data_IF_178986709627
#
_entry.id   IF_178986709627
#
_cell.length_a   1.000
_cell.length_b   1.000
_cell.length_c   1.000
_cell.angle_alpha   90.00
_cell.angle_beta   90.00
_cell.angle_gamma   90.00
#
_symmetry.space_group_name_H-M   'P 1'
#
loop_
_entity.id
_entity.type
_entity.pdbx_description
1 polymer ?
#
# COMPACT_ATOMS: atom_id res chain seq x y z
N UNK A 1 18.53 1.78 -19.49
CA UNK A 1 17.42 1.84 -20.47
C UNK A 1 16.47 1.94 -19.58
N UNK A 2 15.47 2.96 -18.49
CA UNK A 2 14.21 2.94 -18.27
C UNK A 2 13.10 2.84 -18.69
N UNK A 3 12.38 1.71 -18.57
CA UNK A 3 11.27 1.69 -18.46
C UNK A 3 10.12 1.87 -17.44
N UNK A 4 10.14 3.28 -17.12
CA UNK A 4 8.87 3.55 -16.18
C UNK A 4 8.01 3.35 -17.00
N UNK A 5 6.91 2.45 -16.70
CA UNK A 5 5.67 2.66 -17.44
C UNK A 5 5.20 3.80 -15.77
N UNK A 6 5.60 5.26 -16.81
CA UNK A 6 5.11 6.33 -16.35
C UNK A 6 3.42 6.27 -16.83
N UNK A 7 2.70 5.98 -15.88
CA UNK A 7 1.21 5.95 -16.18
C UNK A 7 0.78 7.58 -15.40
N UNK A 8 1.26 8.21 -15.68
CA UNK A 8 1.12 9.63 -15.10
C UNK A 8 0.01 9.87 -15.60
N UNK A 9 -1.21 9.23 -14.97
CA UNK A 9 -2.83 9.21 -14.90
C UNK A 9 -3.42 10.18 -13.73
N UNK A 10 -3.86 11.19 -13.73
CA UNK A 10 -4.43 11.95 -12.10
C UNK A 10 -5.67 10.86 -12.07
N UNK A 11 -5.48 10.28 -10.70
CA UNK A 11 -6.53 9.53 -10.35
C UNK A 11 -7.19 10.29 -9.72
N UNK A 12 -8.34 10.98 -9.75
CA UNK A 12 -9.30 11.99 -8.96
C UNK A 12 -9.78 10.94 -7.79
N UNK A 13 -9.72 11.14 -6.98
CA UNK A 13 -10.27 10.29 -5.39
C UNK A 13 -11.75 10.44 -5.21
N UNK A 14 -12.60 9.24 -5.49
CA UNK A 14 -13.81 9.29 -4.73
C UNK A 14 -13.66 7.82 -4.08
N UNK A 15 -13.50 7.46 -2.80
CA UNK A 15 -13.37 6.10 -1.99
C UNK A 15 -14.63 6.40 -1.24
N UNK A 16 -15.49 5.95 -1.91
CA UNK A 16 -16.72 4.87 -1.33
C UNK A 16 -16.24 3.55 -0.54
N UNK A 17 -17.35 3.68 0.57
CA UNK A 17 -16.76 2.50 1.80
C UNK A 17 -17.69 1.07 1.48
N UNK A 18 -17.05 0.24 1.32
CA UNK A 18 -17.40 -1.13 1.99
C UNK A 18 -16.85 -2.10 2.79
N UNK A 19 -17.07 -1.78 4.05
CA UNK A 19 -16.23 -3.10 5.22
C UNK A 19 -17.01 -4.44 4.76
N UNK A 20 -16.18 -5.03 5.25
CA UNK A 20 -16.11 -6.43 5.47
C UNK A 20 -16.81 -7.54 4.51
N UNK A 21 -15.81 -7.91 3.72
CA UNK A 21 -15.73 -9.34 3.49
C UNK A 21 -14.59 -9.59 1.93
N UNK A 22 -13.66 -9.89 1.62
CA UNK A 22 -12.95 -10.50 0.33
C UNK A 22 -13.17 -9.71 -0.84
N UNK A 23 -13.77 -8.99 -1.13
CA UNK A 23 -14.18 -7.50 -1.90
C UNK A 23 -12.75 -6.85 -2.58
N UNK A 24 -12.74 -6.80 -3.55
CA UNK A 24 -11.49 -5.88 -3.63
C UNK A 24 -12.31 -4.15 -3.79
N UNK A 25 -11.14 -3.91 -3.20
CA UNK A 25 -11.28 -2.43 -2.08
C UNK A 25 -11.77 -1.62 -3.55
N UNK A 26 -12.66 -0.41 -2.99
CA UNK A 26 -13.48 0.72 -4.63
C UNK A 26 -12.03 1.08 -4.28
N UNK A 27 -11.03 1.16 -5.43
CA UNK A 27 -10.30 2.25 -6.35
C UNK A 27 -8.58 1.65 -5.37
N UNK A 28 -7.75 2.76 -5.59
CA UNK A 28 -6.51 1.88 -4.81
C UNK A 28 -5.83 2.24 -3.68
N UNK A 29 -5.77 0.42 -3.77
CA UNK A 29 -5.10 0.09 -1.89
C UNK A 29 -4.09 -0.27 -1.66
N UNK A 30 -3.37 -0.47 -0.38
CA UNK A 30 -2.70 -1.26 0.07
C UNK A 30 -2.99 -2.33 1.03
N UNK A 31 -2.80 -3.37 0.83
CA UNK A 31 -3.35 -4.19 2.15
C UNK A 31 -2.07 -5.42 2.80
N UNK A 32 -2.31 -5.29 3.92
CA UNK A 32 -0.93 -5.97 4.49
C UNK A 32 -1.78 -7.57 5.27
N UNK A 33 -1.08 -8.61 5.15
CA UNK A 33 -1.77 -9.61 5.69
C UNK A 33 -1.06 -10.04 7.09
N UNK A 34 -1.31 -11.04 7.70
CA UNK A 34 -0.50 -11.38 9.70
C UNK A 34 0.89 -11.83 8.66
N UNK A 35 1.08 -12.45 7.91
CA UNK A 35 2.09 -12.39 7.11
C UNK A 35 3.44 -11.63 6.74
N UNK A 36 2.97 -10.45 6.55
CA UNK A 36 3.50 -9.28 5.77
C UNK A 36 3.38 -9.22 4.47
N UNK A 37 2.88 -10.19 3.76
CA UNK A 37 2.43 -10.34 2.07
C UNK A 37 1.42 -8.62 2.01
N UNK A 38 2.05 -7.90 1.10
CA UNK A 38 1.31 -6.86 0.50
C UNK A 38 0.58 -7.50 -0.54
N UNK A 39 -0.58 -6.77 -0.83
CA UNK A 39 -1.47 -6.88 -1.98
C UNK A 39 -1.48 -5.49 -2.11
N UNK A 40 -1.35 -5.07 -3.39
CA UNK A 40 -1.46 -3.68 -3.45
C UNK A 40 -2.84 -3.58 -4.86
N UNK A 41 -3.35 -2.83 -5.05
CA UNK A 41 -4.64 -2.84 -5.62
C UNK A 41 -5.20 -1.87 -6.54
N UNK A 42 -4.82 -1.49 -7.77
CA UNK A 42 -5.02 0.07 -8.79
C UNK A 42 -5.94 -0.56 -9.64
N UNK A 43 -6.88 0.79 -9.22
CA UNK A 43 -8.15 0.88 -10.11
C UNK A 43 -8.11 1.61 -11.33
N UNK A 44 -8.47 1.92 -12.43
CA UNK A 44 -7.82 3.09 -13.25
C UNK A 44 -8.51 2.91 -14.35
N UNK A 45 -8.86 3.88 -14.91
CA UNK A 45 -9.93 4.49 -16.45
C UNK A 45 -9.03 3.60 -17.67
N UNK A 46 -9.42 2.81 -18.29
CA UNK A 46 -8.88 2.22 -19.07
C UNK A 46 -9.87 2.53 -20.44
N UNK A 47 -10.65 3.61 -21.01
CA UNK A 47 -11.35 3.89 -21.74
C UNK A 47 -11.09 4.76 -23.02
N UNK A 48 -9.15 5.00 -23.50
CA UNK A 48 -8.60 5.16 -24.36
C UNK A 48 -9.07 3.77 -25.82
N UNK A 49 -8.87 4.17 -26.72
CA UNK A 49 -9.19 3.03 -28.15
C UNK A 49 -7.82 2.64 -28.49
N UNK A 50 -6.68 2.78 -27.95
CA UNK A 50 -5.37 2.50 -27.91
C UNK A 50 -4.86 1.79 -26.75
N UNK A 51 -5.55 1.46 -26.13
CA UNK A 51 -4.97 0.73 -25.15
C UNK A 51 -5.56 -0.24 -25.37
N UNK A 52 -4.65 -1.56 -25.19
CA UNK A 52 -5.05 -3.06 -25.56
C UNK A 52 -4.43 -3.95 -23.99
N UNK A 53 -5.51 -4.41 -23.51
CA UNK A 53 -5.99 -5.01 -22.20
C UNK A 53 -4.49 -6.62 -22.30
N UNK A 54 -5.01 -6.68 -23.49
CA UNK A 54 -3.92 -8.09 -23.49
C UNK A 54 -2.38 -8.21 -23.84
N UNK A 55 -2.15 -6.90 -24.82
CA UNK A 55 -0.83 -6.61 -24.44
C UNK A 55 -0.37 -6.13 -22.73
N UNK A 56 -0.66 -5.19 -22.32
CA UNK A 56 -0.73 -4.67 -20.93
C UNK A 56 -0.74 -6.13 -20.05
N UNK A 57 -1.17 -7.19 -20.09
CA UNK A 57 -1.56 -8.28 -19.65
C UNK A 57 0.18 -8.84 -19.75
N UNK A 58 0.71 -9.23 -21.20
CA UNK A 58 1.64 -9.80 -21.54
C UNK A 58 2.95 -9.38 -21.38
N UNK A 59 2.65 -7.94 -21.04
CA UNK A 59 3.87 -6.79 -20.25
C UNK A 59 4.29 -7.34 -18.74
N UNK A 60 2.73 -7.24 -17.88
CA UNK A 60 2.70 -7.50 -16.53
C UNK A 60 3.47 -8.65 -16.33
N UNK A 61 3.19 -10.42 -17.03
CA UNK A 61 3.67 -11.50 -17.10
C UNK A 61 5.02 -11.40 -17.29
N UNK A 62 5.93 -10.33 -18.50
CA UNK A 62 6.93 -10.85 -18.85
C UNK A 62 7.65 -9.96 -17.61
N UNK A 63 7.13 -9.00 -16.90
CA UNK A 63 7.58 -8.12 -15.91
C UNK A 63 7.89 -8.98 -14.71
N UNK A 64 6.67 -9.81 -14.22
CA UNK A 64 6.59 -10.61 -12.87
C UNK A 64 7.51 -11.41 -13.24
N UNK A 65 7.76 -12.29 -14.51
CA UNK A 65 8.95 -13.86 -14.89
C UNK A 65 10.13 -13.04 -14.96
N UNK A 66 10.58 -11.70 -15.04
CA UNK A 66 12.07 -11.09 -15.19
C UNK A 66 12.35 -10.85 -13.52
N UNK A 67 11.24 -10.13 -12.65
CA UNK A 67 11.67 -9.96 -11.14
C UNK A 67 12.07 -11.52 -10.78
N UNK A 68 11.19 -12.43 -10.32
CA UNK A 68 10.91 -13.29 -10.33
C UNK A 68 12.28 -14.58 -10.20
N UNK A 69 12.78 -14.42 -11.69
CA UNK A 69 13.90 -15.40 -12.06
C UNK A 69 15.18 -15.39 -11.15
N UNK A 70 15.44 -14.65 -9.97
CA UNK A 70 16.44 -14.47 -9.11
C UNK A 70 15.84 -14.96 -8.02
N UNK A 71 14.83 -15.46 -8.30
CA UNK A 71 14.44 -15.96 -6.60
C UNK A 71 14.15 -17.24 -6.79
N UNK A 72 14.04 -18.24 -5.60
CA UNK A 72 13.73 -19.71 -5.37
C UNK A 72 12.19 -19.95 -5.64
N UNK A 73 11.32 -19.05 -5.42
CA UNK A 73 9.86 -19.08 -5.50
C UNK A 73 9.72 -17.18 -5.88
N UNK A 74 8.34 -17.51 -6.69
CA UNK A 74 7.75 -16.12 -6.93
C UNK A 74 8.23 -15.28 -5.83
N UNK A 75 8.49 -14.59 -6.01
CA UNK A 75 8.01 -13.02 -4.66
C UNK A 75 7.11 -11.84 -5.17
N UNK A 76 6.67 -12.15 -6.39
CA UNK A 76 5.76 -11.12 -6.80
C UNK A 76 4.58 -12.15 -7.83
N UNK A 77 3.47 -11.78 -7.44
CA UNK A 77 2.60 -12.65 -8.25
C UNK A 77 1.22 -11.49 -8.82
N UNK A 78 0.42 -12.36 -9.90
CA UNK A 78 -0.35 -11.89 -10.20
C UNK A 78 -1.71 -12.26 -9.93
N UNK A 79 -2.66 -11.27 -8.76
CA UNK A 79 -3.93 -11.58 -8.35
C UNK A 79 -4.78 -11.71 -9.11
N UNK A 80 -4.94 -10.33 -9.71
CA UNK A 80 -6.46 -10.00 -10.15
C UNK A 80 -5.52 -9.10 -11.93
N UNK A 81 -6.42 -9.18 -12.69
CA UNK A 81 -6.06 -8.40 -13.66
C UNK A 81 -7.34 -8.84 -14.49
N UNK A 82 -7.87 -7.37 -14.81
CA UNK A 82 -9.84 -7.28 -15.17
C UNK A 82 -9.91 -6.11 -15.63
N UNK A 83 -9.84 -5.93 -16.82
CA UNK A 83 -10.83 -4.85 -17.70
C UNK A 83 -12.22 -4.99 -17.93
N UNK A 84 -13.24 -4.07 -17.36
CA UNK A 84 -14.26 -4.03 -17.34
C UNK A 84 -15.22 -2.86 -17.29
N UNK A 85 -16.01 -2.27 -18.43
CA UNK A 85 -16.64 -1.26 -18.45
C UNK A 85 -15.65 0.39 -18.71
N UNK A 86 -14.62 -0.26 -19.37
CA UNK A 86 -13.68 1.00 -19.34
C UNK A 86 -13.00 1.09 -18.07
N UNK A 87 -12.79 0.50 -17.27
CA UNK A 87 -11.88 0.37 -16.31
C UNK A 87 -11.27 -0.89 -16.01
N UNK A 88 -9.96 -0.73 -15.63
CA UNK A 88 -8.82 -1.59 -15.05
C UNK A 88 -8.45 -1.84 -13.74
N UNK A 89 -8.60 -3.34 -13.35
CA UNK A 89 -8.25 -3.44 -12.11
C UNK A 89 -7.13 -4.37 -12.14
N UNK A 90 -5.89 -3.93 -11.45
CA UNK A 90 -4.77 -4.74 -11.10
C UNK A 90 -4.50 -4.92 -9.87
N UNK A 91 -4.48 -6.67 -9.66
CA UNK A 91 -3.79 -6.62 -8.18
C UNK A 91 -2.62 -7.58 -8.37
N UNK A 92 -1.87 -7.08 -7.42
CA UNK A 92 -0.40 -7.94 -7.04
C UNK A 92 -0.34 -8.40 -5.82
N UNK A 93 0.65 -9.52 -5.26
CA UNK A 93 1.01 -9.75 -4.33
C UNK A 93 2.66 -9.91 -4.37
N UNK A 94 2.90 -9.03 -3.14
CA UNK A 94 4.51 -8.72 -2.96
C UNK A 94 4.60 -10.07 -1.37
N UNK A 95 5.82 -10.66 -1.56
CA UNK A 95 6.41 -11.49 -0.58
C UNK A 95 6.58 -11.02 0.89
N UNK A 96 7.11 -9.40 0.77
CA UNK A 96 7.31 -8.10 1.93
C UNK A 96 7.07 -7.03 1.40
N UNK A 97 7.32 -5.92 1.66
CA UNK A 97 7.74 -4.64 1.50
C UNK A 97 8.47 -4.47 0.99
N UNK A 98 9.83 -5.33 1.19
CA UNK A 98 10.87 -4.85 0.27
C UNK A 98 10.77 -4.86 -1.14
N UNK A 99 9.77 -6.29 -1.54
CA UNK A 99 9.85 -6.55 -2.89
C UNK A 99 8.84 -5.81 -3.42
N UNK A 100 7.85 -5.45 -2.31
CA UNK A 100 7.10 -3.70 -3.31
C UNK A 100 8.10 -2.60 -3.56
N UNK A 101 8.99 -2.18 -2.63
CA UNK A 101 9.77 -1.27 -2.86
C UNK A 101 10.92 -1.17 -3.76
N UNK A 102 11.48 -2.28 -3.93
CA UNK A 102 11.69 -2.48 -5.09
C UNK A 102 11.04 -3.05 -6.49
N UNK A 103 10.23 -3.23 -6.44
CA UNK A 103 9.32 -3.07 -7.39
C UNK A 103 8.56 -1.67 -8.22
N UNK A 104 7.95 -1.39 -7.06
CA UNK A 104 7.31 -0.25 -7.46
C UNK A 104 8.24 1.27 -7.33
N UNK A 105 9.24 1.17 -6.72
CA UNK A 105 10.44 2.12 -6.55
C UNK A 105 9.55 3.37 -5.44
N UNK A 106 8.87 2.68 -4.34
CA UNK A 106 8.08 3.46 -3.77
C UNK A 106 8.76 3.10 -2.39
N UNK A 107 8.63 3.86 -1.70
CA UNK A 107 8.33 3.93 0.14
C UNK A 107 7.55 3.11 0.61
N UNK A 108 7.63 1.69 0.72
CA UNK A 108 6.98 1.12 1.99
C UNK A 108 7.51 0.07 2.95
N UNK A 109 7.53 0.62 4.57
CA UNK A 109 7.80 -0.67 5.33
C UNK A 109 7.10 -1.32 6.10
N UNK A 110 6.78 -2.30 6.36
CA UNK A 110 5.61 -3.12 7.39
C UNK A 110 6.74 -3.75 8.81
N UNK A 111 6.74 -3.58 10.03
CA UNK A 111 7.39 -3.93 10.86
C UNK A 111 7.85 -3.37 12.11
N UNK A 112 8.28 -3.99 13.30
CA UNK A 112 7.95 -3.09 14.46
C UNK A 112 8.64 -1.67 14.41
N UNK A 113 8.01 -1.00 15.55
CA UNK A 113 8.88 0.46 15.69
C UNK A 113 10.28 0.45 15.72
N UNK A 114 10.78 -0.47 16.68
CA UNK A 114 12.55 -0.67 16.69
C UNK A 114 12.92 -1.16 15.19
N UNK A 115 12.32 -1.95 14.72
CA UNK A 115 12.98 -2.14 12.82
C UNK A 115 13.32 -1.36 12.37
N UNK A 116 12.26 -0.43 12.39
CA UNK A 116 11.83 0.87 11.49
C UNK A 116 12.97 1.81 12.07
N UNK A 117 13.48 1.88 13.77
CA UNK A 117 14.32 2.75 13.90
C UNK A 117 15.54 2.06 13.41
N UNK A 118 15.78 1.58 13.32
CA UNK A 118 17.00 0.87 12.77
C UNK A 118 17.40 0.74 11.40
N UNK A 119 16.09 1.09 10.40
CA UNK A 119 16.51 1.26 9.41
C UNK A 119 16.91 2.91 9.06
N UNK A 120 16.58 3.74 10.23
CA UNK A 120 17.02 5.12 10.19
C UNK A 120 15.35 5.42 9.70
N UNK A 121 14.46 5.26 10.16
CA UNK A 121 12.90 6.42 9.57
C UNK A 121 13.27 7.44 11.28
N UNK A 122 12.80 8.79 11.08
CA UNK A 122 12.49 9.88 12.30
C UNK A 122 11.27 9.24 12.88
N UNK A 123 11.20 8.53 13.95
CA UNK A 123 10.09 8.60 14.90
C UNK A 123 10.16 9.25 16.05
N UNK A 124 10.00 10.41 15.91
CA UNK A 124 9.88 11.57 16.58
C UNK A 124 9.03 12.47 16.69
N UNK A 125 8.23 12.37 15.08
CA UNK A 125 6.80 12.69 15.24
C UNK A 125 5.49 12.79 16.08
N UNK A 126 4.92 13.75 16.31
CA UNK A 126 3.53 13.86 16.91
C UNK A 126 2.64 12.53 16.03
N UNK A 127 1.95 11.71 17.20
CA UNK A 127 0.75 10.85 16.68
C UNK A 127 -0.48 11.27 17.31
N UNK A 128 -1.89 10.79 16.30
CA UNK A 128 -2.70 11.01 16.53
C UNK A 128 -3.69 9.80 17.08
N UNK A 129 -4.29 9.54 18.06
CA UNK A 129 -5.31 8.45 18.32
C UNK A 129 -6.08 8.06 17.33
N UNK A 130 -7.05 7.14 16.88
CA UNK A 130 -8.38 7.18 16.49
C UNK A 130 -9.56 8.01 16.61
N UNK A 131 -9.60 8.68 18.15
CA UNK A 131 -10.02 9.87 18.46
C UNK A 131 -9.17 11.40 18.09
N UNK A 132 -8.33 11.38 17.67
CA UNK A 132 -7.59 12.32 17.06
C UNK A 132 -6.91 13.16 18.42
N UNK A 133 -6.91 12.36 19.54
CA UNK A 133 -6.35 12.68 20.82
C UNK A 133 -4.47 12.57 20.25
N UNK A 134 -3.66 13.59 20.77
CA UNK A 134 -2.51 13.29 20.53
C UNK A 134 -1.76 12.06 21.79
N UNK A 135 -0.66 11.65 20.77
CA UNK A 135 0.18 10.31 21.56
C UNK A 135 1.61 10.42 20.85
N UNK A 136 2.00 9.48 21.47
CA UNK A 136 3.94 9.34 20.91
C UNK A 136 4.14 8.07 20.35
N UNK A 137 5.11 7.76 19.68
CA UNK A 137 5.56 6.57 19.85
C UNK A 137 6.20 5.67 20.92
N UNK A 138 6.62 6.61 22.28
CA UNK A 138 7.59 5.93 23.25
C UNK A 138 5.97 5.52 24.01
N UNK A 139 4.86 5.75 23.79
CA UNK A 139 3.23 5.20 24.44
C UNK A 139 3.57 3.90 23.66
N UNK A 140 3.43 3.81 22.82
CA UNK A 140 3.34 2.68 22.02
C UNK A 140 3.92 1.44 21.76
N UNK A 141 5.55 1.71 22.21
CA UNK A 141 6.55 1.22 21.94
C UNK A 141 6.24 0.07 23.25
N UNK A 142 5.69 0.37 24.60
CA UNK A 142 6.14 -0.06 25.87
C UNK A 142 5.30 -1.20 26.05
N UNK A 143 4.32 -1.88 24.49
CA UNK A 143 3.67 -3.38 24.89
C UNK A 143 4.25 -4.49 23.49
N UNK A 144 5.41 -4.29 23.26
CA UNK A 144 5.86 -5.46 22.65
C UNK A 144 5.34 -6.21 20.85
N UNK A 145 4.37 -5.71 20.75
CA UNK A 145 3.50 -5.60 19.96
C UNK A 145 2.97 -4.93 18.84
N UNK A 146 3.40 -3.92 19.00
CA UNK A 146 2.84 -2.67 18.00
C UNK A 146 3.92 -2.90 16.80
N UNK A 147 2.97 -2.79 15.96
CA UNK A 147 3.51 -3.03 14.04
C UNK A 147 3.09 -1.40 13.73
N UNK A 148 4.55 -1.03 12.78
CA UNK A 148 4.38 0.04 11.93
C UNK A 148 4.40 -0.02 10.58
N UNK A 149 3.78 0.23 9.82
CA UNK A 149 3.68 0.74 8.63
C UNK A 149 3.86 2.06 8.40
N UNK A 150 4.86 2.13 7.42
CA UNK A 150 5.55 3.13 6.20
C UNK A 150 5.08 4.04 4.88
N UNK A 151 4.69 4.47 4.71
CA UNK A 151 4.34 4.51 3.06
C UNK A 151 4.51 5.89 2.49
N UNK A 152 5.32 6.39 1.57
CA UNK A 152 5.24 7.35 0.50
C UNK A 152 4.42 6.83 -0.94
N UNK A 153 3.44 7.58 -1.23
CA UNK A 153 3.17 6.79 -2.33
C UNK A 153 2.46 8.55 -2.73
N UNK A 154 2.72 7.69 -4.45
CA UNK A 154 2.75 9.48 -5.45
C UNK A 154 1.03 9.45 -5.57
N UNK A 155 0.14 8.59 -5.36
CA UNK A 155 -1.31 8.60 -5.50
C UNK A 155 -1.90 8.07 -4.17
N UNK A 156 -3.42 8.91 -3.70
CA UNK A 156 -3.84 8.55 -2.51
C UNK A 156 -4.67 7.24 -2.63
N UNK A 157 -4.46 6.37 -1.59
CA UNK A 157 -4.92 5.02 -1.33
C UNK A 157 -5.98 4.34 -0.23
N UNK A 158 -6.50 3.90 -0.33
CA UNK A 158 -6.74 3.01 1.52
C UNK A 158 -5.81 1.95 1.65
N UNK A 159 -5.12 1.62 3.25
CA UNK A 159 -4.00 1.08 3.52
C UNK A 159 -4.98 0.31 5.05
N UNK A 160 -5.10 -1.10 4.35
CA UNK A 160 -5.52 -2.07 4.89
C UNK A 160 -4.17 -2.67 6.00
N UNK A 161 -4.54 -2.95 7.42
CA UNK A 161 -3.89 -3.71 8.35
C UNK A 161 -4.40 -4.84 8.61
N UNK A 162 -3.72 -6.09 9.22
CA UNK A 162 -4.07 -6.97 9.87
C UNK A 162 -4.57 -6.89 11.43
N UNK A 163 -4.25 -5.69 12.18
CA UNK A 163 -4.22 -5.50 13.19
C UNK A 163 -4.76 -4.35 13.62
N UNK A 164 -5.61 -4.00 14.81
CA UNK A 164 -6.41 -2.31 14.99
C UNK A 164 -5.23 -1.40 15.20
N UNK A 165 -5.87 -0.24 14.78
CA UNK A 165 -4.89 1.02 14.21
C UNK A 165 -5.25 1.36 15.50
N UNK A 166 -4.36 2.01 16.11
CA UNK A 166 -3.20 2.61 17.49
C UNK A 166 -3.47 3.74 17.31
N UNK A 167 -3.05 4.53 16.52
CA UNK A 167 -2.30 6.09 16.06
C UNK A 167 -1.59 5.63 14.97
N UNK A 168 -1.74 7.09 13.87
CA UNK A 168 -1.51 7.36 12.79
C UNK A 168 -0.30 8.81 12.68
N UNK A 169 0.11 9.47 11.69
CA UNK A 169 1.33 10.38 11.73
C UNK A 169 -0.20 11.98 11.66
N UNK A 170 0.39 13.03 12.55
CA UNK A 170 -0.20 13.96 12.73
C UNK A 170 -0.49 14.92 11.34
N UNK A 171 0.51 14.48 10.24
CA UNK A 171 0.98 15.21 9.08
C UNK A 171 -0.30 15.61 8.48
N UNK A 172 -1.58 15.01 8.46
CA UNK A 172 -2.57 15.68 7.38
C UNK A 172 -2.30 15.09 6.21
N UNK A 173 -1.49 14.07 5.85
CA UNK A 173 -1.62 13.07 4.90
C UNK A 173 -2.33 11.56 5.49
N UNK A 174 -2.04 11.45 6.69
CA UNK A 174 -3.29 10.41 7.24
C UNK A 174 -4.06 10.06 7.61
N UNK A 175 -5.50 9.83 7.56
CA UNK A 175 -6.44 9.10 8.55
C UNK A 175 -7.00 7.94 8.79
N UNK A 176 -7.46 7.98 10.21
CA UNK A 176 -7.81 6.41 10.41
C UNK A 176 -9.34 6.55 9.92
N UNK A 177 -10.07 5.60 8.50
CA UNK A 177 -11.21 5.58 8.34
C UNK A 177 -11.99 4.10 8.70
N UNK A 178 -11.56 3.27 9.74
CA UNK A 178 -12.50 2.30 10.24
C UNK A 178 -10.99 1.45 11.09
N UNK A 179 -11.54 0.95 12.06
CA UNK A 179 -10.20 0.11 12.91
C UNK A 179 -8.95 -0.60 12.13
N UNK A 180 -9.54 -1.06 11.51
CA UNK A 180 -8.22 -1.37 10.89
C UNK A 180 -7.98 -0.62 9.41
N UNK A 181 -8.24 0.17 9.23
CA UNK A 181 -8.20 1.21 7.60
C UNK A 181 -7.76 2.31 7.62
N UNK A 182 -7.15 3.41 7.24
CA UNK A 182 -6.82 4.09 7.09
C UNK A 182 -6.83 4.88 5.24
N UNK A 183 -7.26 6.25 5.28
CA UNK A 183 -7.20 6.81 4.06
C UNK A 183 -5.47 7.42 4.06
N UNK A 184 -4.83 7.27 2.92
CA UNK A 184 -3.20 8.11 2.56
C UNK A 184 -3.50 8.49 1.66
N UNK A 185 -3.11 9.78 1.93
CA UNK A 185 -2.82 11.11 0.51
C UNK A 185 -1.59 11.07 -0.04
N UNK A 186 -1.33 11.43 -0.96
CA UNK A 186 0.14 11.80 -1.86
C UNK A 186 0.52 13.09 -1.04
N UNK A 187 1.05 13.14 0.05
CA UNK A 187 1.74 13.83 0.91
C UNK A 187 2.95 13.45 2.02
N UNK A 188 4.13 13.24 1.24
CA UNK A 188 5.34 12.69 1.99
C UNK A 188 4.76 11.17 2.44
N UNK A 189 6.01 11.36 3.83
CA UNK A 189 5.47 9.68 4.72
C UNK A 189 4.58 9.90 5.48
N UNK A 190 3.93 8.84 5.37
CA UNK A 190 2.55 8.18 6.60
C UNK A 190 2.69 7.11 7.37
N UNK A 191 2.75 7.49 8.89
CA UNK A 191 2.80 6.39 9.65
C UNK A 191 1.70 5.93 9.76
N UNK A 192 1.32 4.79 10.41
CA UNK A 192 0.26 4.09 10.42
C UNK A 192 0.78 2.85 11.55
N UNK A 193 0.34 3.19 12.87
CA UNK A 193 0.63 2.38 13.79
C UNK A 193 -0.55 1.10 14.52
N UNK A 194 -0.24 0.01 14.50
CA UNK A 194 -1.47 -1.27 14.83
C UNK A 194 -0.94 -1.97 15.22
N UNK A 195 -1.83 -2.97 15.68
CA UNK A 195 -1.64 -4.52 16.83
C UNK A 195 -2.54 -5.59 16.57
#
# INVERSE_FOLDING_TARGET
>A
MRKLICICLLACGIFLLAGCGNSVPEGNAISVDKKGTITSTITESFDKDFYDADELKEEIDSELADYNKTFAKDHISLKKFEVKNGTAVLQMTFAGSDDYSSYNEEELFVGTVSEARAEGYDLSGELLDPNGAKTDFGSLEAGDEAKVLILETDDACQVLVPGEILAVSAGGNVTVTGKKQAAVESAGLSYIIYK
#
